data_IF_867224842741
#
_entry.id   IF_867224842741
#
_cell.length_a   1.000
_cell.length_b   1.000
_cell.length_c   1.000
_cell.angle_alpha   90.00
_cell.angle_beta   90.00
_cell.angle_gamma   90.00
#
_symmetry.space_group_name_H-M   'P 1'
#
loop_
_entity.id
_entity.type
_entity.pdbx_description
1 polymer ?
#
# COMPACT_ATOMS: atom_id res chain seq x y z
N UNK A 1 -18.97 -8.92 17.18
CA UNK A 1 -18.05 -10.02 17.01
C UNK A 1 -15.76 -9.90 16.81
N UNK A 2 -15.47 -8.94 16.65
CA UNK A 2 -15.88 -7.82 17.29
C UNK A 2 -16.51 -6.33 16.47
N UNK A 3 -15.61 -5.82 15.78
CA UNK A 3 -14.02 -5.72 15.35
C UNK A 3 -14.32 -7.31 14.46
N UNK A 4 -15.35 -7.17 13.62
CA UNK A 4 -15.73 -8.86 13.26
C UNK A 4 -14.96 -8.85 11.84
N UNK A 5 -14.14 -8.50 11.40
CA UNK A 5 -12.47 -8.63 10.95
C UNK A 5 -11.40 -7.53 10.90
N UNK A 6 -12.06 -6.02 10.73
CA UNK A 6 -11.64 -4.90 11.46
C UNK A 6 -12.38 -3.79 11.80
N UNK A 7 -11.51 -2.71 12.18
CA UNK A 7 -12.62 -1.50 12.18
C UNK A 7 -12.37 -1.17 10.92
N UNK A 8 -13.38 -0.53 10.01
CA UNK A 8 -13.30 0.60 8.52
C UNK A 8 -12.29 1.67 8.46
N UNK A 9 -12.38 2.38 9.69
CA UNK A 9 -11.46 3.51 9.48
C UNK A 9 -9.98 3.47 9.79
N UNK A 10 -9.28 2.32 10.52
CA UNK A 10 -7.97 2.53 10.07
C UNK A 10 -7.57 1.54 8.95
N UNK A 11 -8.30 0.93 8.62
CA UNK A 11 -8.50 0.01 7.62
C UNK A 11 -8.01 1.24 6.76
N UNK A 12 -8.43 1.52 6.39
CA UNK A 12 -9.02 3.03 4.96
C UNK A 12 -8.12 4.35 5.21
N UNK A 13 -7.40 4.43 6.36
CA UNK A 13 -6.39 4.97 6.73
C UNK A 13 -4.94 4.04 5.98
N UNK A 14 -4.95 3.00 6.15
CA UNK A 14 -3.67 2.54 5.81
C UNK A 14 -4.10 2.29 4.49
N UNK A 15 -4.63 1.94 3.80
CA UNK A 15 -4.96 1.78 1.98
C UNK A 15 -4.90 2.95 1.47
N UNK A 16 -5.59 4.26 2.15
CA UNK A 16 -5.12 5.75 1.38
C UNK A 16 -3.64 6.20 1.38
N UNK A 17 -2.70 5.48 2.92
CA UNK A 17 -1.58 6.14 2.82
C UNK A 17 -0.77 4.49 2.11
N UNK A 18 -1.02 3.59 1.61
CA UNK A 18 -0.37 2.70 0.46
C UNK A 18 -0.44 3.14 -1.06
N UNK A 19 -1.63 3.62 -1.36
CA UNK A 19 -2.27 4.07 -2.69
C UNK A 19 -2.05 5.13 -3.14
N UNK A 20 -2.20 6.49 -2.29
CA UNK A 20 -1.88 7.59 -2.50
C UNK A 20 -0.28 7.77 -2.11
N UNK A 21 0.74 8.30 -3.56
CA UNK A 21 1.94 8.23 -3.28
C UNK A 21 2.36 10.30 -2.41
N UNK A 22 3.10 10.03 -1.44
CA UNK A 22 3.65 10.89 -0.68
C UNK A 22 2.62 11.95 0.40
N UNK A 23 1.29 10.92 0.66
CA UNK A 23 0.39 12.07 1.24
C UNK A 23 0.24 12.53 2.02
N UNK A 24 -0.47 14.35 2.36
CA UNK A 24 -0.27 14.66 3.73
C UNK A 24 -1.45 14.35 4.37
N UNK A 25 -1.35 14.56 5.51
CA UNK A 25 -2.48 14.18 7.04
C UNK A 25 -3.85 15.09 6.01
N UNK A 26 -3.88 15.98 5.41
CA UNK A 26 -5.34 16.54 4.91
C UNK A 26 -5.19 15.99 3.55
N UNK A 27 -4.91 15.45 2.83
CA UNK A 27 -4.96 14.12 1.76
C UNK A 27 -5.63 13.03 2.34
N UNK A 28 -5.06 12.52 3.32
CA UNK A 28 -5.84 11.29 3.67
C UNK A 28 -6.85 11.38 4.42
N UNK A 29 -7.25 12.35 5.46
CA UNK A 29 -8.06 12.99 6.13
C UNK A 29 -9.84 12.93 4.87
N UNK A 30 -8.75 13.83 3.73
CA UNK A 30 -10.02 14.23 2.84
C UNK A 30 -10.52 12.67 1.84
N UNK A 31 -9.61 11.78 1.50
CA UNK A 31 -9.81 10.30 1.02
C UNK A 31 -10.89 9.80 1.96
N UNK A 32 -10.52 9.49 3.13
CA UNK A 32 -11.38 8.54 3.96
C UNK A 32 -12.57 9.30 4.57
N UNK A 33 -13.01 10.38 4.02
CA UNK A 33 -13.56 11.45 4.58
C UNK A 33 -14.02 11.01 6.29
N UNK A 34 -13.09 11.77 6.97
CA UNK A 34 -12.76 11.88 8.27
C UNK A 34 -12.46 13.34 8.92
N UNK A 35 -13.10 13.49 9.67
CA UNK A 35 -12.36 15.43 10.53
C UNK A 35 -11.00 14.85 10.66
N UNK A 36 -10.47 16.19 10.26
CA UNK A 36 -8.80 15.75 10.65
C UNK A 36 -8.19 15.95 12.11
N UNK A 37 -9.12 15.81 13.11
CA UNK A 37 -8.66 15.50 14.49
C UNK A 37 -8.54 14.20 14.54
N UNK A 38 -9.71 13.13 13.94
CA UNK A 38 -9.88 11.79 14.22
C UNK A 38 -8.77 11.19 13.53
N UNK A 39 -8.55 11.50 11.83
CA UNK A 39 -7.54 11.17 11.12
C UNK A 39 -6.04 11.83 12.65
N UNK A 40 -5.51 12.55 12.33
CA UNK A 40 -4.52 13.05 13.32
C UNK A 40 -4.25 11.88 14.57
N UNK A 41 -5.53 11.60 15.35
CA UNK A 41 -5.65 10.59 16.47
C UNK A 41 -5.47 9.26 16.05
N UNK A 42 -5.59 8.79 15.15
CA UNK A 42 -5.48 7.62 14.63
C UNK A 42 -4.17 7.39 13.54
N UNK A 43 -3.65 8.86 13.04
CA UNK A 43 -2.72 8.22 12.51
C UNK A 43 -0.99 8.42 13.25
N UNK A 44 -1.05 9.19 14.57
CA UNK A 44 -0.23 8.95 16.07
C UNK A 44 -0.48 7.56 16.37
N UNK A 45 -1.08 6.91 16.86
CA UNK A 45 -1.59 5.54 16.91
C UNK A 45 -1.12 4.15 16.09
N UNK A 46 -0.85 4.70 15.01
CA UNK A 46 -0.01 3.82 13.72
C UNK A 46 1.48 4.34 13.93
N UNK A 47 1.48 5.52 13.72
CA UNK A 47 3.19 5.42 14.28
C UNK A 47 3.62 4.96 15.63
N UNK A 48 3.13 4.81 16.54
CA UNK A 48 3.47 4.65 17.71
C UNK A 48 3.29 3.08 18.11
N UNK A 49 2.58 2.48 16.87
CA UNK A 49 2.78 1.02 16.30
C UNK A 49 4.05 0.55 15.31
N UNK A 50 4.66 1.58 14.66
CA UNK A 50 5.87 1.29 14.05
C UNK A 50 5.14 0.93 12.59
N UNK A 51 3.62 1.30 12.44
CA UNK A 51 3.15 1.03 11.04
C UNK A 51 3.36 1.98 9.90
N UNK A 52 3.57 3.15 10.92
CA UNK A 52 3.78 4.20 10.06
C UNK A 52 4.79 5.32 10.09
N UNK A 53 5.29 6.11 9.16
CA UNK A 53 6.21 7.18 9.71
C UNK A 53 5.50 8.68 9.58
N UNK A 54 5.78 9.88 9.80
CA UNK A 54 5.47 10.94 9.91
C UNK A 54 6.39 12.13 9.02
N UNK A 55 6.80 12.58 8.38
CA UNK A 55 8.06 13.27 7.95
C UNK A 55 7.36 14.83 7.59
N UNK A 56 8.27 15.84 7.96
CA UNK A 56 7.38 17.08 7.87
C UNK A 56 8.38 17.33 6.85
N UNK A 57 7.73 17.94 5.69
CA UNK A 57 8.22 18.27 4.31
C UNK A 57 7.80 19.21 3.75
N UNK A 58 8.36 20.53 4.39
CA UNK A 58 8.56 21.73 4.28
C UNK A 58 7.27 22.21 5.10
N UNK A 59 5.72 22.69 4.55
CA UNK A 59 4.49 23.33 5.19
C UNK A 59 3.61 22.03 5.68
N UNK A 60 3.47 20.64 4.96
CA UNK A 60 3.07 19.55 5.40
C UNK A 60 3.55 18.70 6.36
N UNK A 61 2.71 17.41 6.74
CA UNK A 61 3.30 16.17 7.32
C UNK A 61 3.09 15.58 6.20
N UNK A 62 4.06 14.38 5.59
CA UNK A 62 4.00 13.37 4.61
C UNK A 62 3.78 12.04 5.52
N UNK A 63 2.98 10.87 5.49
CA UNK A 63 2.68 10.28 5.74
C UNK A 63 3.25 9.30 4.90
N UNK A 64 3.87 7.89 5.60
CA UNK A 64 4.34 6.84 4.57
C UNK A 64 4.50 5.50 5.77
N UNK A 65 4.20 4.10 4.54
CA UNK A 65 4.24 2.95 5.67
C UNK A 65 5.53 2.42 5.82
N UNK A 66 5.99 2.26 7.06
CA UNK A 66 7.15 1.19 7.02
C UNK A 66 7.27 -0.07 6.60
N UNK A 67 8.16 -0.48 6.33
CA UNK A 67 8.57 -2.13 5.80
C UNK A 67 7.36 -2.95 6.46
N UNK A 68 7.11 -2.79 8.39
CA UNK A 68 5.86 -3.39 9.06
C UNK A 68 4.82 -3.05 8.71
N UNK A 69 4.20 -1.95 8.04
CA UNK A 69 3.10 -1.24 7.96
C UNK A 69 2.34 -1.93 6.27
N UNK A 70 3.62 -1.41 5.17
CA UNK A 70 3.46 -2.78 4.28
C UNK A 70 2.99 -3.92 4.17
N UNK A 71 3.83 -4.66 4.99
CA UNK A 71 3.32 -6.55 5.17
C UNK A 71 2.25 -6.62 6.11
N UNK A 72 1.13 -5.38 6.93
CA UNK A 72 0.57 -5.34 7.60
C UNK A 72 -0.62 -5.11 6.31
N UNK A 73 -0.49 -4.03 5.31
CA UNK A 73 -1.35 -4.10 4.44
C UNK A 73 -1.25 -4.96 3.48
N UNK A 74 -0.77 -5.60 3.25
CA UNK A 74 -0.45 -6.70 2.22
C UNK A 74 -1.50 -7.78 2.64
N UNK A 75 -1.37 -8.41 4.20
CA UNK A 75 -2.21 -9.60 4.60
C UNK A 75 -3.48 -8.62 4.91
N UNK A 76 -4.10 -7.31 5.15
CA UNK A 76 -5.76 -6.76 4.74
C UNK A 76 -5.86 -7.16 3.35
N UNK A 77 -5.42 -6.82 2.50
CA UNK A 77 -5.88 -6.85 0.87
C UNK A 77 -5.83 -8.66 0.72
N UNK A 78 -4.79 -9.66 0.71
CA UNK A 78 -5.47 -11.07 0.94
C UNK A 78 -5.96 -11.28 1.72
N UNK A 79 -6.81 -10.52 2.74
CA UNK A 79 -8.11 -10.98 3.85
C UNK A 79 -9.00 -10.65 3.28
N UNK A 80 -9.49 -9.32 3.01
CA UNK A 80 -10.19 -8.96 1.68
C UNK A 80 -10.67 -9.33 0.74
N UNK A 81 -9.50 -9.50 -0.33
CA UNK A 81 -10.07 -10.51 -1.33
C UNK A 81 -10.59 -11.51 -1.36
N UNK A 82 -10.36 -12.49 -0.24
CA UNK A 82 -11.38 -13.72 0.22
C UNK A 82 -13.04 -13.46 0.75
N UNK A 83 -13.05 -12.28 1.20
CA UNK A 83 -14.34 -11.78 1.60
C UNK A 83 -15.32 -11.31 0.18
N UNK A 84 -14.07 -10.66 -1.06
CA UNK A 84 -15.05 -10.10 -1.99
C UNK A 84 -15.57 -11.27 -2.29
N UNK A 85 -15.36 -12.74 -2.54
CA UNK A 85 -15.72 -13.73 -3.12
C UNK A 85 -15.40 -13.54 -4.94
N UNK A 86 -14.63 -12.56 -5.25
CA UNK A 86 -14.19 -12.86 -6.41
C UNK A 86 -13.93 -13.72 -6.98
N UNK A 87 -14.86 -14.44 -7.90
CA UNK A 87 -14.34 -15.46 -9.49
C UNK A 87 -13.21 -14.38 -10.06
N UNK A 88 -12.18 -14.57 -9.76
CA UNK A 88 -10.87 -14.44 -11.15
C UNK A 88 -11.59 -14.89 -12.16
N UNK A 89 -11.57 -13.80 -13.28
CA UNK A 89 -11.17 -14.88 -14.70
C UNK A 89 -10.01 -15.09 -14.65
N UNK A 90 -9.89 -16.51 -15.68
CA UNK A 90 -8.31 -17.23 -15.60
C UNK A 90 -7.32 -16.16 -16.43
N UNK A 91 -7.67 -15.06 -16.75
CA UNK A 91 -6.92 -14.71 -16.88
C UNK A 91 -6.32 -13.63 -15.86
N UNK A 92 -7.19 -12.73 -14.74
CA UNK A 92 -6.41 -12.22 -13.42
C UNK A 92 -6.07 -12.88 -12.74
N UNK A 93 -6.60 -14.58 -12.87
CA UNK A 93 -5.89 -15.16 -11.78
C UNK A 93 -4.27 -15.69 -12.30
N UNK A 94 -4.33 -15.68 -13.52
CA UNK A 94 -2.86 -16.00 -13.95
C UNK A 94 -1.62 -14.68 -13.55
N UNK A 95 -2.80 -13.12 -13.80
CA UNK A 95 -1.75 -11.89 -13.24
C UNK A 95 -1.40 -12.18 -12.11
N UNK A 96 -2.57 -12.29 -11.18
CA UNK A 96 -2.08 -12.23 -9.81
C UNK A 96 -1.43 -12.94 -9.14
N UNK A 97 -1.18 -14.25 -9.83
CA UNK A 97 0.43 -14.98 -9.65
C UNK A 97 1.77 -14.41 -9.97
N UNK A 98 1.86 -13.80 -11.04
CA UNK A 98 2.58 -13.31 -11.42
C UNK A 98 2.89 -12.03 -10.62
N UNK A 99 2.35 -11.02 -10.18
CA UNK A 99 2.24 -10.33 -9.18
C UNK A 99 2.97 -10.51 -7.96
N UNK A 100 2.17 -11.92 -7.60
CA UNK A 100 3.11 -12.79 -6.14
C UNK A 100 4.33 -13.32 -6.33
N UNK A 101 4.56 -13.39 -7.93
CA UNK A 101 5.92 -13.85 -8.06
C UNK A 101 6.67 -13.02 -7.93
N UNK A 102 6.26 -11.47 -8.57
CA UNK A 102 7.04 -10.24 -8.57
C UNK A 102 7.08 -9.48 -7.07
N UNK A 103 6.71 -9.56 -6.65
CA UNK A 103 6.08 -9.26 -4.96
C UNK A 103 7.72 -9.95 -4.54
N UNK A 104 7.60 -11.25 -4.30
CA UNK A 104 8.52 -12.38 -4.00
C UNK A 104 10.00 -12.09 -4.12
N UNK A 105 9.95 -11.78 -5.13
CA UNK A 105 11.57 -11.26 -5.80
C UNK A 105 12.09 -9.73 -5.82
N UNK A 106 11.11 -8.86 -5.49
CA UNK A 106 11.16 -7.78 -5.19
C UNK A 106 11.48 -7.27 -3.79
N UNK A 107 10.77 -8.19 -2.91
CA UNK A 107 11.56 -8.12 -1.45
C UNK A 107 12.79 -8.55 -0.76
N UNK A 108 12.81 -9.50 -2.34
CA UNK A 108 14.78 -10.03 -1.59
C UNK A 108 15.96 -8.98 -2.07
N UNK A 109 15.21 -8.33 -3.04
CA UNK A 109 16.30 -7.18 -3.75
C UNK A 109 16.38 -5.80 -2.92
N UNK A 110 14.86 -5.87 -2.08
CA UNK A 110 14.51 -4.65 -1.57
C UNK A 110 15.25 -4.47 -0.05
N UNK A 111 15.76 -5.75 0.80
CA UNK A 111 16.62 -6.19 1.10
C UNK A 111 18.15 -6.53 1.58
N UNK A 112 18.41 -6.68 0.22
CA UNK A 112 19.96 -6.80 -0.49
C UNK A 112 20.90 -5.36 -1.18
N UNK A 113 19.71 -5.15 -2.13
CA UNK A 113 20.47 -4.27 -3.54
C UNK A 113 19.40 -3.37 -3.51
N UNK A 114 18.52 -2.79 -3.09
CA UNK A 114 17.75 -1.89 -3.50
C UNK A 114 17.71 -0.37 -4.96
N UNK A 115 19.08 -0.64 -5.14
CA UNK A 115 19.31 0.08 -6.38
C UNK A 115 18.59 -0.46 -7.64
N UNK A 116 18.78 -1.94 -7.42
CA UNK A 116 18.18 -2.94 -9.02
C UNK A 116 16.93 -2.98 -8.49
N UNK A 117 15.89 -2.31 -7.92
CA UNK A 117 14.79 -2.09 -7.85
C UNK A 117 13.98 -1.59 -9.13
N UNK A 118 14.69 -0.27 -9.81
CA UNK A 118 14.48 0.21 -11.12
C UNK A 118 13.82 -0.52 -12.42
N UNK A 119 13.93 -1.50 -12.68
CA UNK A 119 13.44 -2.32 -13.54
C UNK A 119 12.62 -2.99 -13.25
N UNK A 120 12.57 -3.51 -12.11
CA UNK A 120 10.67 -4.03 -11.57
C UNK A 120 9.64 -2.96 -11.34
N UNK A 121 10.10 -1.82 -11.08
CA UNK A 121 9.28 -0.40 -11.06
C UNK A 121 9.05 -0.50 -12.91
N UNK A 122 9.60 -0.36 -13.29
CA UNK A 122 9.55 -0.62 -15.49
C UNK A 122 8.52 -1.64 -15.59
N UNK A 123 8.54 -2.85 -14.85
CA UNK A 123 7.96 -4.06 -15.39
C UNK A 123 6.46 -3.65 -14.97
N UNK A 124 6.21 -3.60 -13.62
CA UNK A 124 4.76 -3.52 -12.71
C UNK A 124 4.22 -2.10 -13.75
N UNK A 125 4.73 -0.99 -14.24
CA UNK A 125 4.45 0.45 -15.04
C UNK A 125 3.59 -0.29 -16.43
N UNK A 126 4.26 -1.02 -16.86
CA UNK A 126 4.04 -1.85 -18.16
C UNK A 126 2.66 -3.11 -17.96
N UNK A 127 2.89 -3.64 -16.90
CA UNK A 127 1.51 -4.69 -16.04
C UNK A 127 0.04 -4.37 -16.13
N UNK A 128 0.57 -2.67 -15.49
CA UNK A 128 -0.55 -1.86 -14.84
C UNK A 128 -1.51 -1.12 -16.37
N UNK A 129 -0.95 -1.71 -17.05
CA UNK A 129 -1.52 -0.93 -18.46
C UNK A 129 -2.31 -1.73 -18.59
N UNK A 130 -1.92 -3.51 -18.71
CA UNK A 130 -3.15 -4.30 -19.37
C UNK A 130 -4.31 -4.99 -18.53
N UNK A 131 -3.84 -4.89 -17.09
CA UNK A 131 -4.75 -5.22 -16.37
C UNK A 131 -6.06 -4.09 -15.99
N UNK A 132 -7.27 -5.01 -15.67
CA UNK A 132 -7.94 -4.30 -15.90
C UNK A 132 -9.21 -4.70 -14.34
N UNK A 133 -8.72 -5.64 -13.43
CA UNK A 133 -9.38 -5.81 -12.35
C UNK A 133 -8.69 -4.56 -11.35
N UNK A 134 -9.86 -4.54 -10.17
CA UNK A 134 -9.22 -3.27 -9.58
C UNK A 134 -8.55 -3.64 -8.50
N UNK A 135 -8.72 -4.82 -8.04
CA UNK A 135 -7.72 -5.60 -7.04
C UNK A 135 -6.36 -5.54 -7.48
N UNK A 136 -6.00 -6.43 -8.38
CA UNK A 136 -4.94 -6.60 -9.06
C UNK A 136 -4.21 -4.89 -9.18
N UNK A 137 -4.61 -3.93 -10.03
CA UNK A 137 -4.59 -2.63 -9.99
C UNK A 137 -3.88 -1.92 -9.03
N UNK A 138 -4.82 -2.04 -7.85
CA UNK A 138 -4.10 -1.64 -6.63
C UNK A 138 -2.59 -2.07 -5.68
N UNK A 139 -2.66 -3.38 -5.81
CA UNK A 139 -1.64 -4.26 -5.66
C UNK A 139 -0.63 -3.49 -6.48
N UNK A 140 -0.71 -3.50 -7.99
CA UNK A 140 0.72 -3.02 -8.44
C UNK A 140 0.52 -1.14 -7.86
N UNK A 141 0.09 -0.78 -7.99
CA UNK A 141 0.12 0.26 -7.37
C UNK A 141 0.71 1.16 -6.08
N UNK A 142 0.36 -0.09 -5.26
CA UNK A 142 1.07 0.27 -3.79
C UNK A 142 2.54 -0.53 -3.32
N UNK A 143 2.73 -1.72 -4.64
CA UNK A 143 4.15 -1.85 -5.21
C UNK A 143 5.20 -1.04 -6.02
N UNK A 144 4.92 -0.22 -6.84
CA UNK A 144 5.15 0.70 -7.18
C UNK A 144 5.39 1.76 -6.08
N UNK A 145 4.54 2.07 -5.55
CA UNK A 145 4.56 3.47 -4.40
C UNK A 145 5.80 2.76 -3.54
N UNK A 146 5.61 1.56 -3.15
CA UNK A 146 6.96 1.23 -2.20
C UNK A 146 8.59 1.09 -2.76
N UNK A 147 7.96 0.75 -4.02
CA UNK A 147 9.79 0.50 -4.72
C UNK A 147 10.25 2.47 -4.90
N UNK A 148 9.45 3.05 -5.63
CA UNK A 148 9.47 4.60 -5.67
C UNK A 148 9.97 4.59 -3.85
N UNK A 149 9.36 4.69 -3.38
CA UNK A 149 9.64 5.14 -1.38
C UNK A 149 11.11 4.65 -1.43
N UNK A 150 10.90 3.48 -1.26
CA UNK A 150 12.91 2.73 -1.34
C UNK A 150 13.98 3.68 -2.03
N UNK A 151 13.68 3.53 -3.39
CA UNK A 151 14.45 4.32 -4.15
C UNK A 151 14.70 5.76 -4.02
N UNK A 152 13.72 6.53 -3.38
CA UNK A 152 13.82 7.99 -3.43
C UNK A 152 15.01 8.13 -1.41
N UNK A 153 15.05 6.71 -1.12
CA UNK A 153 16.11 7.20 0.08
C UNK A 153 17.86 6.28 0.20
N UNK A 154 17.83 6.15 -1.30
CA UNK A 154 19.18 6.17 -1.81
C UNK A 154 19.79 7.22 -3.01
#
# INVERSE_FOLDING_TARGET
MRGIFLHEKPVEILSAIAILRDPSISDIAREVKSPFAHTTKTLKRMEGLGLIEIEAKKRAKIVRLTDKGFKVYEKFVDLLSLFEGTKMERGDESSFQKLKEMEGRIEKIENARPELLAPHLRDLRLMKREIKNKIILEQITVLENRIETKLNRY
#
